data_IF_606247982699
#
_entry.id   IF_606247982699
#
_cell.length_a   1.000
_cell.length_b   1.000
_cell.length_c   1.000
_cell.angle_alpha   90.00
_cell.angle_beta   90.00
_cell.angle_gamma   90.00
#
_symmetry.space_group_name_H-M   'P 1'
#
loop_
_entity.id
_entity.type
_entity.pdbx_description
1 polymer ?
#
# COMPACT_ATOMS: atom_id res chain seq x y z
N UNK A 1 -2.38 21.17 8.10
CA UNK A 1 -1.18 20.45 6.98
C UNK A 1 -1.41 20.80 5.47
N UNK A 2 -0.68 21.50 4.71
CA UNK A 2 -0.79 21.37 3.37
C UNK A 2 -0.84 19.89 2.58
N UNK A 3 -1.86 19.94 1.74
CA UNK A 3 -2.06 18.33 1.30
C UNK A 3 -0.91 17.90 0.57
N UNK A 4 -0.89 16.47 0.55
CA UNK A 4 0.85 16.27 0.17
C UNK A 4 1.08 15.79 -1.00
N UNK A 5 0.33 16.18 -2.27
CA UNK A 5 0.37 17.03 -3.36
C UNK A 5 1.17 18.23 -3.89
N UNK A 6 0.72 19.24 -3.15
CA UNK A 6 1.36 20.36 -3.12
C UNK A 6 2.17 20.91 -2.27
N UNK A 7 3.00 19.59 -1.93
CA UNK A 7 4.55 19.77 -1.00
C UNK A 7 5.35 19.80 -2.13
N UNK A 8 6.34 21.35 -2.34
CA UNK A 8 7.50 21.16 -3.12
C UNK A 8 8.08 19.74 -3.11
N UNK A 9 9.11 19.23 -3.91
CA UNK A 9 10.11 18.77 -4.18
C UNK A 9 10.15 16.55 -3.05
N UNK A 10 8.40 17.08 -2.65
CA UNK A 10 8.65 15.84 -1.70
C UNK A 10 8.67 14.64 -2.31
N UNK A 11 8.21 14.31 -3.86
CA UNK A 11 8.62 13.49 -5.10
C UNK A 11 10.17 13.59 -5.89
N UNK A 12 10.62 12.16 -5.56
CA UNK A 12 9.93 11.10 -5.27
C UNK A 12 10.06 10.48 -3.94
N UNK A 13 9.30 9.50 -3.45
CA UNK A 13 9.57 9.06 -1.65
C UNK A 13 10.03 7.48 -1.98
N UNK A 14 10.75 7.15 -1.19
CA UNK A 14 11.19 5.95 -1.09
C UNK A 14 10.23 5.08 -0.28
N UNK A 15 10.32 3.60 -0.11
CA UNK A 15 9.57 2.25 0.34
C UNK A 15 9.96 1.19 0.17
N UNK A 16 9.50 0.23 0.96
CA UNK A 16 9.90 -1.15 0.47
C UNK A 16 9.29 -2.05 1.74
N UNK A 17 9.41 -3.07 1.69
CA UNK A 17 8.78 -4.63 2.89
C UNK A 17 9.97 -4.01 4.53
N UNK A 18 9.40 -4.58 4.94
CA UNK A 18 10.00 -4.75 6.69
C UNK A 18 11.28 -5.25 6.45
N UNK A 19 11.84 -6.42 5.63
CA UNK A 19 13.31 -6.88 5.47
C UNK A 19 14.00 -6.68 4.34
N UNK A 20 13.40 -5.36 3.81
CA UNK A 20 14.24 -4.74 2.38
C UNK A 20 14.78 -5.33 1.48
N UNK A 21 13.83 -6.56 1.03
CA UNK A 21 13.88 -7.19 0.00
C UNK A 21 13.50 -6.67 -1.42
N UNK A 22 12.22 -6.31 -0.72
CA UNK A 22 10.97 -5.52 -1.55
C UNK A 22 11.64 -3.97 -1.66
N UNK A 23 11.98 -3.27 -2.35
CA UNK A 23 12.28 -1.77 -2.41
C UNK A 23 11.77 -1.32 -3.83
N UNK A 24 10.75 0.35 -3.30
CA UNK A 24 10.53 0.58 -4.75
C UNK A 24 10.95 2.19 -4.45
N UNK A 25 10.52 3.25 -5.67
CA UNK A 25 10.44 4.67 -5.20
C UNK A 25 8.84 4.82 -6.06
N UNK A 26 8.11 5.30 -5.04
CA UNK A 26 6.70 6.62 -5.70
C UNK A 26 7.15 7.62 -6.28
N UNK A 27 7.36 7.91 -7.67
CA UNK A 27 7.72 8.35 -8.58
C UNK A 27 6.90 9.56 -8.46
N UNK A 28 5.89 9.85 -7.97
CA UNK A 28 4.68 11.02 -7.90
C UNK A 28 4.01 10.95 -6.93
N UNK A 29 3.24 11.46 -6.79
CA UNK A 29 1.83 12.09 -5.78
C UNK A 29 0.59 11.16 -6.52
N UNK A 30 0.27 10.07 -5.28
CA UNK A 30 -0.91 9.28 -5.17
C UNK A 30 -2.26 10.32 -6.32
N UNK A 31 -3.10 9.76 -6.61
CA UNK A 31 -4.34 9.76 -6.70
C UNK A 31 -5.11 9.92 -6.09
N UNK A 32 -5.03 9.21 -5.06
CA UNK A 32 -5.94 9.50 -3.80
C UNK A 32 -5.14 8.43 -2.90
N UNK A 33 -5.20 9.13 -1.40
CA UNK A 33 -4.97 8.45 -0.18
C UNK A 33 -6.26 8.37 0.50
N UNK A 34 -6.55 6.87 1.17
CA UNK A 34 -7.66 6.41 1.59
C UNK A 34 -7.18 5.44 2.99
N UNK A 35 -7.87 6.01 3.99
CA UNK A 35 -7.93 4.44 5.00
C UNK A 35 -9.07 4.36 5.03
N UNK A 36 -8.95 2.36 4.38
CA UNK A 36 -9.97 1.27 4.62
C UNK A 36 -9.91 0.71 6.21
N UNK A 37 -11.36 1.06 6.35
CA UNK A 37 -11.89 0.55 7.75
C UNK A 37 -12.50 -0.94 7.63
N UNK A 38 -12.53 -1.65 6.66
CA UNK A 38 -13.18 -2.85 6.64
C UNK A 38 -12.88 -3.92 7.03
N UNK A 39 -13.61 -5.16 7.40
CA UNK A 39 -12.84 -6.23 8.24
C UNK A 39 -11.88 -6.92 7.70
N UNK A 40 -11.23 -6.99 6.33
CA UNK A 40 -10.63 -7.80 5.26
C UNK A 40 -9.28 -6.85 5.63
N UNK A 41 -9.41 -4.92 5.35
CA UNK A 41 -8.50 -4.84 6.16
C UNK A 41 -7.48 -4.40 7.37
N UNK A 42 -8.62 -4.97 7.94
CA UNK A 42 -7.92 -5.02 9.21
C UNK A 42 -7.29 -6.03 9.38
N UNK A 43 -8.13 -7.60 9.28
CA UNK A 43 -7.54 -8.52 8.69
C UNK A 43 -6.07 -8.44 8.65
N UNK A 44 -5.88 -8.20 7.45
CA UNK A 44 -4.64 -7.59 6.09
C UNK A 44 -3.62 -7.42 6.91
N UNK A 45 -3.96 -6.11 7.92
CA UNK A 45 -3.00 -5.06 8.71
C UNK A 45 -2.88 -5.47 9.92
N UNK A 46 -3.92 -6.78 10.59
CA UNK A 46 -3.61 -6.43 12.68
C UNK A 46 -4.21 -5.12 12.89
N UNK A 47 -4.44 -4.40 12.32
CA UNK A 47 -4.97 -3.05 12.61
C UNK A 47 -6.20 -2.53 12.74
N UNK A 48 -6.66 -1.44 13.05
CA UNK A 48 -8.27 -0.97 13.12
C UNK A 48 -8.14 -0.35 11.87
N UNK A 49 -7.25 -0.31 10.41
CA UNK A 49 -7.57 0.05 9.08
C UNK A 49 -6.15 -0.36 8.97
N UNK A 50 -6.10 -0.27 6.78
CA UNK A 50 -5.04 0.07 6.42
C UNK A 50 -5.14 1.57 5.44
N UNK A 51 -4.02 1.69 5.20
CA UNK A 51 -3.79 3.41 4.32
C UNK A 51 -3.56 2.50 2.92
N UNK A 52 -4.67 3.38 1.80
CA UNK A 52 -3.79 3.14 0.68
C UNK A 52 -3.82 4.06 0.04
N UNK A 53 -2.47 4.26 -0.84
CA UNK A 53 -1.78 4.75 -2.19
C UNK A 53 -2.32 4.66 -3.14
N UNK A 54 -4.09 5.50 -3.63
CA UNK A 54 -4.15 4.95 -5.09
C UNK A 54 -3.36 5.66 -6.03
N UNK A 55 -2.47 4.86 -6.84
CA UNK A 55 -1.39 5.31 -7.89
C UNK A 55 -1.39 4.49 -9.35
N UNK A 56 -0.97 5.15 -10.28
CA UNK A 56 -0.47 4.14 -11.85
C UNK A 56 0.71 3.89 -11.21
N UNK A 57 0.12 2.54 -11.75
CA UNK A 57 1.47 1.34 -11.75
C UNK A 57 2.70 1.81 -11.84
N UNK A 58 3.00 2.63 -13.26
CA UNK A 58 4.09 2.75 -14.08
C UNK A 58 4.82 3.59 -12.82
N UNK A 59 4.42 4.31 -11.75
CA UNK A 59 4.77 5.19 -11.10
C UNK A 59 5.21 4.54 -9.69
N UNK A 60 4.99 3.19 -9.42
CA UNK A 60 6.12 2.28 -8.56
C UNK A 60 7.07 1.58 -9.08
N UNK A 61 8.23 2.14 -9.27
CA UNK A 61 9.67 2.13 -9.46
C UNK A 61 10.11 1.04 -8.92
N UNK A 62 10.52 -0.14 -9.33
CA UNK A 62 11.54 -1.31 -8.59
C UNK A 62 12.84 -0.18 -8.43
N UNK A 63 13.31 -0.82 -6.66
CA UNK A 63 14.59 -0.14 -6.84
C UNK A 63 15.29 -1.60 -6.06
N UNK A 64 16.88 -1.55 -6.47
CA UNK A 64 17.47 -2.72 -5.36
C UNK A 64 16.90 -2.91 -4.44
N UNK A 65 16.93 -4.32 -3.56
CA UNK A 65 16.90 -4.70 -2.43
C UNK A 65 18.11 -3.83 -1.37
N UNK A 66 17.67 -3.67 -0.46
CA UNK A 66 18.28 -2.62 0.27
C UNK A 66 18.03 -2.88 2.05
N UNK A 67 19.45 -2.51 3.08
CA UNK A 67 19.13 -2.98 4.37
C UNK A 67 17.57 -2.12 4.69
N UNK A 68 17.05 -3.00 5.55
CA UNK A 68 15.70 -1.71 6.37
C UNK A 68 15.97 -0.99 6.84
N UNK A 69 14.95 0.03 7.08
CA UNK A 69 15.37 1.21 7.91
C UNK A 69 13.91 1.42 8.75
N UNK A 70 13.84 1.96 9.91
CA UNK A 70 12.90 2.58 10.30
C UNK A 70 12.06 3.23 9.75
N UNK A 71 10.80 3.30 9.59
CA UNK A 71 9.53 4.10 8.62
C UNK A 71 9.94 5.36 9.94
N UNK A 72 9.49 6.60 9.25
CA UNK A 72 9.55 7.78 9.71
C UNK A 72 11.28 8.47 10.34
N UNK A 73 11.92 7.84 10.46
CA UNK A 73 13.53 8.30 10.92
C UNK A 73 14.40 8.13 9.92
N UNK A 74 14.44 6.82 8.75
CA UNK A 74 15.75 6.34 7.90
C UNK A 74 16.41 5.77 8.80
N UNK A 75 16.28 5.36 9.97
CA UNK A 75 17.44 4.82 10.84
C UNK A 75 17.82 3.43 10.08
N UNK A 76 19.06 2.99 9.77
CA UNK A 76 19.45 1.61 9.27
C UNK A 76 19.28 0.95 10.30
N UNK A 77 18.16 -0.43 9.83
CA UNK A 77 17.96 -1.34 11.09
C UNK A 77 19.12 -2.31 10.63
N UNK A 78 19.93 -2.72 11.99
CA UNK A 78 20.93 -3.91 12.03
C UNK A 78 20.63 -5.15 11.46
N UNK A 79 21.24 -6.07 10.91
CA UNK A 79 20.72 -7.33 10.69
C UNK A 79 20.12 -7.59 12.20
N UNK A 80 18.86 -9.02 11.96
CA UNK A 80 18.23 -9.33 13.08
C UNK A 80 19.28 -10.42 14.06
N UNK A 81 18.94 -10.06 15.07
CA UNK A 81 19.98 -10.77 16.32
C UNK A 81 19.65 -12.30 15.94
N UNK A 82 20.75 -13.25 16.30
CA UNK A 82 19.97 -14.26 16.32
C UNK A 82 18.93 -15.06 17.41
N UNK A 83 18.04 -15.36 16.54
CA UNK A 83 17.04 -15.70 18.12
C UNK A 83 17.54 -16.38 19.29
N UNK A 84 17.68 -16.20 20.45
CA UNK A 84 17.87 -17.08 21.72
C UNK A 84 17.09 -18.39 21.83
N UNK A 85 16.40 -18.62 20.78
CA UNK A 85 15.76 -19.86 21.06
C UNK A 85 15.49 -20.12 19.34
N UNK A 86 16.05 -20.98 18.60
CA UNK A 86 15.59 -21.49 17.62
C UNK A 86 14.29 -21.56 17.21
N UNK A 87 13.61 -21.12 16.14
CA UNK A 87 12.17 -21.67 15.81
C UNK A 87 12.19 -23.48 15.83
N UNK A 88 12.60 -23.93 17.02
CA UNK A 88 12.26 -25.62 17.18
C UNK A 88 10.56 -25.79 16.41
N UNK A 89 11.12 -26.73 15.07
CA UNK A 89 9.82 -27.02 14.89
C UNK A 89 8.59 -26.45 13.75
N UNK A 90 8.95 -25.70 13.43
CA UNK A 90 7.92 -24.43 12.17
C UNK A 90 8.43 -24.90 11.00
N UNK A 91 7.27 -25.58 9.74
CA UNK A 91 8.07 -25.79 8.59
C UNK A 91 8.25 -24.47 8.23
N UNK A 92 9.44 -24.38 8.45
CA UNK A 92 10.60 -23.03 7.22
C UNK A 92 10.81 -23.54 5.81
N UNK A 93 9.80 -23.66 5.38
CA UNK A 93 10.93 -23.54 3.96
C UNK A 93 10.68 -21.94 3.36
N UNK A 94 12.09 -21.68 3.38
CA UNK A 94 12.44 -20.54 2.99
C UNK A 94 12.67 -20.81 1.30
N UNK A 95 11.70 -20.19 0.38
CA UNK A 95 11.77 -20.18 -1.08
C UNK A 95 12.67 -20.37 -1.47
N UNK A 96 13.62 -21.39 -1.89
CA UNK A 96 14.78 -21.44 -2.87
C UNK A 96 14.60 -21.22 -4.20
N UNK A 97 14.76 -19.66 -4.43
CA UNK A 97 14.38 -19.05 -6.07
C UNK A 97 13.91 -17.81 -6.08
N UNK A 98 14.10 -17.08 -5.10
CA UNK A 98 13.13 -15.48 -4.94
C UNK A 98 14.34 -14.74 -5.76
N UNK A 99 13.86 -14.09 -6.88
CA UNK A 99 14.81 -12.98 -7.55
C UNK A 99 14.63 -11.87 -6.79
N UNK A 100 15.23 -10.73 -6.45
CA UNK A 100 15.16 -9.59 -6.03
C UNK A 100 14.72 -8.88 -6.42
N UNK A 101 13.24 -7.91 -5.50
CA UNK A 101 12.60 -7.16 -5.98
C UNK A 101 11.35 -8.06 -6.21
N UNK A 102 11.09 -8.88 -6.30
CA UNK A 102 10.01 -9.97 -7.01
C UNK A 102 9.03 -10.45 -6.12
N UNK A 103 7.74 -9.93 -5.94
CA UNK A 103 6.68 -10.25 -5.13
C UNK A 103 5.85 -11.34 -5.35
N UNK A 104 5.29 -12.17 -4.76
CA UNK A 104 4.68 -13.06 -4.76
C UNK A 104 2.70 -12.51 -4.75
N UNK A 105 1.91 -12.78 -5.70
CA UNK A 105 0.69 -12.14 -5.84
C UNK A 105 -0.27 -13.49 -5.18
N UNK A 106 -1.35 -12.60 -4.27
CA UNK A 106 -1.96 -13.97 -3.41
C UNK A 106 -3.21 -13.25 -3.51
N UNK A 107 -3.82 -13.75 -4.58
CA UNK A 107 -5.80 -14.07 -4.67
C UNK A 107 -6.54 -13.98 -3.52
N UNK A 108 -6.97 -12.70 -2.74
CA UNK A 108 -7.61 -12.70 -1.42
C UNK A 108 -8.92 -12.35 -1.97
N UNK A 109 -9.86 -13.11 -0.89
CA UNK A 109 -11.29 -12.70 -1.58
C UNK A 109 -11.84 -11.73 -0.87
N UNK A 110 -12.88 -10.78 -1.55
CA UNK A 110 -13.70 -9.35 -1.46
C UNK A 110 -15.02 -9.47 -0.86
N UNK A 111 -15.50 -8.64 0.04
CA UNK A 111 -16.84 -8.70 0.34
C UNK A 111 -17.87 -8.66 -0.64
N UNK A 112 -17.52 -7.83 -1.90
CA UNK A 112 -18.06 -7.67 -3.30
C UNK A 112 -17.67 -9.02 -3.97
N UNK A 113 -17.20 -9.84 -4.09
CA UNK A 113 -17.22 -10.99 -4.36
C UNK A 113 -15.52 -10.92 -5.54
N UNK A 114 -15.80 -9.84 -5.99
CA UNK A 114 -14.48 -9.41 -7.17
C UNK A 114 -13.11 -9.68 -6.54
N UNK A 115 -12.60 -10.20 -7.01
CA UNK A 115 -11.25 -10.57 -6.66
C UNK A 115 -10.18 -9.98 -6.57
N UNK A 116 -9.25 -9.60 -5.69
CA UNK A 116 -8.53 -8.43 -5.13
C UNK A 116 -6.83 -9.48 -5.54
N UNK A 117 -5.93 -8.97 -5.64
CA UNK A 117 -4.71 -9.81 -5.91
C UNK A 117 -3.64 -8.69 -4.98
N UNK A 118 -3.18 -9.34 -3.72
CA UNK A 118 -2.04 -8.42 -2.97
C UNK A 118 -1.00 -9.48 -3.09
N UNK A 119 0.05 -8.27 -3.47
CA UNK A 119 1.25 -7.79 -3.47
C UNK A 119 2.46 -8.40 -2.21
N UNK A 120 2.86 -9.47 -1.86
CA UNK A 120 2.95 -10.20 -0.60
C UNK A 120 5.25 -10.04 -0.90
N UNK A 121 6.01 -9.52 0.03
CA UNK A 121 7.51 -10.16 0.12
C UNK A 121 7.37 -11.16 0.32
N UNK A 122 8.13 -12.30 -0.52
CA UNK A 122 7.70 -13.15 -0.23
C UNK A 122 9.21 -13.81 0.91
N UNK A 123 9.87 -13.03 1.60
CA UNK A 123 10.51 -13.12 2.69
C UNK A 123 10.22 -12.91 3.80
N UNK A 124 9.29 -11.42 3.73
CA UNK A 124 8.74 -11.29 5.48
C UNK A 124 7.18 -11.24 5.17
N UNK A 125 6.52 -11.75 4.01
CA UNK A 125 5.17 -11.14 3.98
C UNK A 125 4.75 -10.52 3.77
N UNK A 126 5.35 -9.18 4.16
CA UNK A 126 4.53 -7.64 4.13
C UNK A 126 4.22 -7.04 2.55
N UNK A 127 1.89 -7.35 3.04
CA UNK A 127 2.06 -6.29 1.64
C UNK A 127 2.32 -5.33 1.68
N UNK A 128 2.67 -4.92 -0.37
CA UNK A 128 3.23 -3.83 -0.83
C UNK A 128 2.26 -3.13 -1.48
N UNK A 129 1.63 -3.49 -1.82
CA UNK A 129 0.27 -3.31 -3.37
C UNK A 129 -0.62 -4.34 -3.02
N UNK A 130 -1.91 -3.70 -3.97
CA UNK A 130 -2.70 -4.60 -4.60
C UNK A 130 -3.46 -4.11 -5.82
N UNK A 131 -3.86 -5.31 -5.95
CA UNK A 131 -4.78 -4.61 -7.72
C UNK A 131 -6.09 -5.45 -7.36
N UNK A 132 -7.04 -4.39 -7.92
CA UNK A 132 -8.46 -4.80 -7.78
C UNK A 132 -9.29 -5.52 -9.00
N UNK A 133 -9.83 -5.69 -8.84
CA UNK A 133 -10.57 -6.52 -10.41
C UNK A 133 -10.61 -7.63 -10.93
N UNK A 134 -9.74 -8.47 -10.19
CA UNK A 134 -9.39 -9.71 -10.42
C UNK A 134 -8.21 -10.11 -11.32
N UNK A 135 -7.30 -8.85 -11.61
CA UNK A 135 -6.30 -8.80 -12.30
C UNK A 135 -5.09 -9.53 -11.36
N UNK A 136 -3.75 -9.73 -12.03
CA UNK A 136 -2.79 -10.07 -11.24
C UNK A 136 -2.37 -8.76 -10.99
N UNK A 137 -2.30 -8.14 -12.47
CA UNK A 137 -1.52 -6.62 -12.44
C UNK A 137 -2.49 -5.79 -13.25
N UNK A 138 -2.55 -4.34 -12.99
CA UNK A 138 -3.84 -3.86 -13.60
C UNK A 138 -2.81 -1.83 -13.78
N UNK A 139 -3.49 -1.21 -14.42
CA UNK A 139 -2.79 0.46 -14.65
C UNK A 139 -2.97 1.05 -13.15
N UNK A 140 -3.64 0.35 -12.69
CA UNK A 140 -3.83 1.28 -11.10
C UNK A 140 -3.68 0.29 -9.64
N UNK A 141 -2.21 1.09 -8.96
CA UNK A 141 -1.88 -0.10 -8.10
C UNK A 141 -2.71 0.78 -6.63
N UNK A 142 -2.88 0.08 -5.57
CA UNK A 142 -3.56 0.51 -4.16
C UNK A 142 -2.41 0.31 -3.27
N UNK A 143 -0.91 1.32 -3.40
CA UNK A 143 0.14 0.95 -2.73
C UNK A 143 -0.26 0.89 -1.08
N UNK A 144 0.04 0.06 -0.24
CA UNK A 144 0.08 0.27 1.27
C UNK A 144 1.33 1.57 1.80
N UNK A 145 0.47 2.19 2.16
CA UNK A 145 1.16 3.48 2.34
C UNK A 145 2.24 3.47 3.66
N UNK A 146 1.85 2.78 4.45
CA UNK A 146 2.30 2.34 5.74
C UNK A 146 3.83 1.55 5.27
N UNK A 147 4.43 1.22 3.90
CA UNK A 147 5.46 0.41 3.40
C UNK A 147 6.55 1.86 3.36
N UNK A 148 5.74 2.89 3.07
CA UNK A 148 7.14 3.90 2.68
C UNK A 148 7.71 4.38 3.77
N UNK A 149 9.17 4.43 3.19
CA UNK A 149 10.31 5.18 4.84
C UNK A 149 9.63 6.42 5.30
N UNK A 150 8.98 7.20 4.38
CA UNK A 150 8.60 8.65 5.01
C UNK A 150 6.96 8.10 4.98
N UNK A 151 5.93 8.01 6.03
CA UNK A 151 4.98 7.34 6.45
C UNK A 151 4.21 8.39 6.84
N UNK A 152 4.71 10.01 7.09
CA UNK A 152 4.11 10.61 7.90
C UNK A 152 3.66 11.80 7.29
N UNK A 153 3.82 12.00 5.91
CA UNK A 153 3.92 13.00 4.81
C UNK A 153 2.37 12.46 4.09
N UNK A 154 2.11 11.51 4.20
CA UNK A 154 0.34 11.01 3.41
C UNK A 154 -0.73 11.29 4.25
N UNK A 155 -1.26 12.19 4.64
CA UNK A 155 -2.53 11.97 5.07
C UNK A 155 -3.75 11.43 3.92
N UNK A 156 -4.40 10.82 4.84
CA UNK A 156 -5.75 10.20 4.31
C UNK A 156 -6.71 11.64 3.78
N UNK A 157 -6.68 10.95 2.44
CA UNK A 157 -8.15 12.19 1.92
C UNK A 157 -9.66 12.03 2.23
N UNK A 158 -9.70 10.49 2.30
CA UNK A 158 -10.81 9.51 3.13
C UNK A 158 -10.70 8.78 3.52
N UNK A 159 -11.90 8.55 4.79
CA UNK A 159 -12.63 7.42 5.12
C UNK A 159 -13.73 6.56 4.14
N UNK A 160 -13.15 5.39 3.87
CA UNK A 160 -14.29 4.34 3.56
C UNK A 160 -14.41 3.17 4.54
N UNK A 161 -15.84 2.75 4.19
CA UNK A 161 -16.03 1.70 4.85
C UNK A 161 -16.25 1.89 6.21
N UNK A 162 -16.40 3.11 6.75
CA UNK A 162 -16.56 3.48 8.59
C UNK A 162 -17.36 3.14 9.17
N UNK A 163 -18.74 2.31 8.81
CA UNK A 163 -19.54 1.45 9.44
C UNK A 163 -18.79 -0.08 10.08
N UNK A 164 -17.48 0.03 9.74
CA UNK A 164 -16.68 -1.72 10.16
C UNK A 164 -15.71 -0.64 11.01
N UNK A 165 -15.32 0.76 11.37
CA UNK A 165 -14.29 1.18 12.58
C UNK A 165 -14.18 0.88 13.79
N UNK A 166 -13.04 0.40 14.16
CA UNK A 166 -13.25 0.33 15.42
C UNK A 166 -13.09 1.21 16.52
N UNK A 167 -14.27 1.11 17.50
CA UNK A 167 -14.26 2.66 18.64
C UNK A 167 -13.44 2.76 18.91
N UNK A 168 -12.28 2.42 18.82
CA UNK A 168 -11.00 3.41 19.82
C UNK A 168 -10.41 4.03 18.72
N UNK A 169 -10.72 4.09 17.69
CA UNK A 169 -10.28 4.87 16.00
C UNK A 169 -10.79 5.90 16.19
N UNK A 170 -10.20 7.05 16.61
CA UNK A 170 -10.52 8.64 16.07
C UNK A 170 -10.48 9.18 14.78
N UNK A 171 -11.49 9.30 14.24
CA UNK A 171 -11.24 10.22 13.04
C UNK A 171 -10.84 11.80 12.93
N UNK A 172 -9.76 12.34 12.23
CA UNK A 172 -9.54 13.65 12.20
C UNK A 172 -10.84 14.21 11.67
N UNK A 173 -11.34 15.74 12.14
CA UNK A 173 -12.58 16.65 11.70
C UNK A 173 -11.54 17.13 10.38
N UNK A 174 -13.16 17.01 9.71
CA UNK A 174 -12.74 17.53 8.07
C UNK A 174 -12.31 16.79 7.13
N UNK A 175 -11.68 15.40 7.49
CA UNK A 175 -11.59 14.44 6.40
C UNK A 175 -13.10 13.76 6.16
N UNK A 176 -13.69 13.52 4.75
CA UNK A 176 -14.85 12.75 3.99
C UNK A 176 -14.86 11.52 4.58
N UNK A 177 -16.24 10.74 5.23
CA UNK A 177 -16.06 9.41 5.81
C UNK A 177 -17.45 8.89 5.24
N UNK A 178 -17.03 7.58 4.35
CA UNK A 178 -17.99 6.90 3.23
C UNK A 178 -18.64 5.34 4.61
N UNK A 179 -19.71 5.45 4.51
CA UNK A 179 -20.38 4.21 4.45
C UNK A 179 -19.29 2.87 4.12
N UNK A 180 -18.97 3.10 2.63
CA UNK A 180 -18.60 2.43 1.97
C UNK A 180 -17.68 2.87 0.96
N UNK A 181 -17.05 2.36 -0.37
CA UNK A 181 -15.91 2.29 -1.16
C UNK A 181 -16.29 4.46 -1.79
N UNK A 182 -15.89 5.62 -1.83
CA UNK A 182 -16.20 6.36 -2.25
C UNK A 182 -16.70 6.65 -4.10
N UNK A 183 -16.98 7.55 -4.67
CA UNK A 183 -16.46 7.44 -6.51
C UNK A 183 -15.46 8.68 -6.50
N UNK A 184 -14.63 8.41 -7.17
CA UNK A 184 -13.57 9.36 -7.41
C UNK A 184 -13.76 10.72 -7.61
N UNK A 185 -14.67 10.76 -8.31
CA UNK A 185 -15.14 12.44 -8.39
C UNK A 185 -15.64 12.98 -7.07
N UNK A 186 -15.82 12.04 -5.71
CA UNK A 186 -16.53 12.74 -4.58
C UNK A 186 -15.23 13.20 -3.92
N UNK A 187 -13.73 12.85 -4.33
CA UNK A 187 -12.32 12.72 -3.46
C UNK A 187 -11.28 13.24 -4.17
N UNK A 188 -11.54 12.63 -5.53
CA UNK A 188 -9.69 12.98 -6.32
C UNK A 188 -10.02 14.28 -6.72
N UNK A 189 -8.39 14.83 -6.31
CA UNK A 189 -8.32 16.59 -7.09
C UNK A 189 -8.45 16.30 -8.66
N UNK A 190 -8.89 17.21 -8.88
CA UNK A 190 -9.07 17.62 -10.49
C UNK A 190 -7.92 16.47 -11.48
N UNK A 191 -6.86 17.14 -10.85
CA UNK A 191 -5.47 16.68 -12.11
C UNK A 191 -5.21 15.03 -11.94
N UNK A 192 -5.67 14.54 -10.83
CA UNK A 192 -5.86 13.42 -10.47
C UNK A 192 -6.85 12.65 -11.11
N UNK A 193 -7.77 13.12 -11.14
CA UNK A 193 -9.02 12.54 -12.21
C UNK A 193 -8.82 12.60 -13.39
N UNK A 194 -8.12 13.72 -14.07
CA UNK A 194 -7.50 13.43 -15.68
C UNK A 194 -6.77 12.33 -15.92
N UNK A 195 -5.51 12.16 -14.74
CA UNK A 195 -4.64 10.92 -14.59
C UNK A 195 -5.44 9.83 -14.91
N UNK A 196 -6.45 9.54 -14.19
CA UNK A 196 -7.24 8.03 -13.76
C UNK A 196 -7.95 7.85 -15.08
N UNK A 197 -8.47 8.91 -15.99
CA UNK A 197 -8.94 8.28 -17.14
C UNK A 197 -8.36 8.63 -18.02
N UNK A 198 -6.99 8.96 -17.92
CA UNK A 198 -6.37 8.59 -19.51
C UNK A 198 -5.65 7.25 -19.23
N UNK A 199 -5.76 6.61 -18.02
CA UNK A 199 -4.86 4.96 -17.18
C UNK A 199 -5.91 4.54 -17.82
N UNK A 200 -7.36 4.43 -17.04
CA UNK A 200 -8.31 3.64 -17.92
C UNK A 200 -8.90 3.19 -18.89
N UNK A 201 -8.48 4.73 -19.66
CA UNK A 201 -9.17 4.88 -21.16
C UNK A 201 -8.17 4.19 -22.05
N UNK A 202 -6.97 4.18 -21.52
CA UNK A 202 -6.39 3.26 -22.30
C UNK A 202 -6.07 1.84 -22.46
N UNK A 203 -6.79 1.34 -21.17
CA UNK A 203 -6.65 0.31 -21.38
C UNK A 203 -7.87 -0.25 -21.49
N UNK A 204 -9.02 0.03 -22.34
CA UNK A 204 -10.07 -0.42 -23.38
C UNK A 204 -10.08 -0.76 -24.67
N UNK A 205 -9.17 -0.22 -25.06
CA UNK A 205 -8.22 -0.64 -26.74
C UNK A 205 -7.60 -1.42 -26.69
N UNK A 206 -7.81 -3.18 -26.53
CA UNK A 206 -7.53 -3.88 -26.75
C UNK A 206 -7.93 -5.32 -27.33
#
# INVERSE_FOLDING_TARGET
MSHYASIPDLFPLHGGCACGHIRYTLARAPLAVHACHCPLCQRESGSGFTINAVIETEHIVPAPSAAPVLPGTNTPLGPPQPSLSPLSTGIASSPSGESAGQTIGVPTPTASHAAQTIHRCPRCSVAVWSFYGGVETGPVAYLRAATLDRLDVLAPDAHIFVRSKRGFVVLAAGTPRFEEHYRPDDVYRPEALERLRAVVGAGTSA
#
